data_IF_836933954190
#
_entry.id   IF_836933954190
#
_cell.length_a   1.000
_cell.length_b   1.000
_cell.length_c   1.000
_cell.angle_alpha   90.00
_cell.angle_beta   90.00
_cell.angle_gamma   90.00
#
_symmetry.space_group_name_H-M   'P 1'
#
loop_
_entity.id
_entity.type
_entity.pdbx_description
1 polymer ?
#
# COMPACT_ATOMS: atom_id res chain seq x y z
N UNK A 1 -22.19 21.25 25.48
CA UNK A 1 -22.19 19.74 25.19
C UNK A 1 -20.86 19.86 23.97
N UNK A 2 -19.68 19.98 23.94
CA UNK A 2 -18.95 19.61 22.83
C UNK A 2 -18.69 18.22 22.82
N UNK A 3 -19.59 17.49 21.60
CA UNK A 3 -18.91 16.10 21.34
C UNK A 3 -17.35 16.08 20.97
N UNK A 4 -16.19 15.34 21.61
CA UNK A 4 -15.04 15.34 21.14
C UNK A 4 -14.82 14.86 20.12
N UNK A 5 -14.51 15.59 19.08
CA UNK A 5 -14.55 15.06 17.33
C UNK A 5 -13.54 14.10 17.58
N UNK A 6 -14.27 13.26 16.65
CA UNK A 6 -12.98 11.85 16.49
C UNK A 6 -11.92 12.56 15.88
N UNK A 7 -10.70 11.40 16.68
CA UNK A 7 -9.16 12.34 16.23
C UNK A 7 -8.99 12.02 14.60
N UNK A 8 -8.23 12.81 14.39
CA UNK A 8 -8.01 12.85 13.07
C UNK A 8 -7.58 11.75 12.43
N UNK A 9 -7.82 11.12 11.08
CA UNK A 9 -7.59 9.76 10.75
C UNK A 9 -6.01 10.05 10.39
N UNK A 10 -5.64 8.92 11.40
CA UNK A 10 -4.10 8.73 11.12
C UNK A 10 -3.62 8.18 9.56
N UNK A 11 -2.41 8.84 9.64
CA UNK A 11 -1.68 9.06 8.07
C UNK A 11 -1.97 7.32 7.78
N UNK A 12 -1.88 6.64 6.53
CA UNK A 12 -1.67 5.42 6.40
C UNK A 12 -0.48 4.98 5.92
N UNK A 13 0.01 3.64 5.58
CA UNK A 13 1.05 3.40 4.97
C UNK A 13 0.78 2.23 4.03
N UNK A 14 1.18 2.69 2.98
CA UNK A 14 1.19 1.81 2.01
C UNK A 14 2.61 1.00 1.52
N UNK A 15 2.83 -0.55 1.05
CA UNK A 15 3.93 -0.81 0.73
C UNK A 15 3.16 -1.10 -0.70
N UNK A 16 4.46 -0.35 -1.90
CA UNK A 16 4.40 -1.16 -3.44
C UNK A 16 5.33 -1.70 -4.20
N UNK A 17 4.68 -2.44 -4.63
CA UNK A 17 6.20 -3.74 -4.92
C UNK A 17 7.02 -4.33 -4.54
N UNK A 18 6.81 -4.65 -3.27
CA UNK A 18 7.39 -5.15 -2.79
C UNK A 18 7.48 -7.05 -2.65
N UNK A 19 8.32 -7.46 -2.79
CA UNK A 19 8.33 -8.84 -3.29
C UNK A 19 9.59 -9.83 -2.52
N UNK A 20 10.82 -8.91 -1.62
CA UNK A 20 11.75 -9.79 -0.87
C UNK A 20 12.12 -9.53 0.35
N UNK A 21 13.32 -9.65 0.34
CA UNK A 21 13.60 -8.99 1.83
C UNK A 21 13.95 -7.71 2.72
N UNK A 22 13.60 -6.72 1.35
CA UNK A 22 13.83 -5.42 1.32
C UNK A 22 12.33 -5.02 2.30
N UNK A 23 10.99 -5.77 2.08
CA UNK A 23 10.15 -5.51 3.16
C UNK A 23 10.63 -5.45 4.44
N UNK A 24 11.67 -6.58 4.96
CA UNK A 24 11.40 -6.43 6.72
C UNK A 24 12.45 -5.72 6.72
N UNK A 25 13.12 -4.70 5.51
CA UNK A 25 14.15 -3.44 6.07
C UNK A 25 13.55 -2.16 6.21
N UNK A 26 12.37 -2.53 5.06
CA UNK A 26 10.99 -1.25 5.41
C UNK A 26 9.94 -0.77 6.65
N UNK A 27 9.79 -2.34 6.58
CA UNK A 27 9.20 -2.93 8.23
C UNK A 27 9.66 -1.82 9.51
N UNK A 28 11.10 -2.30 9.50
CA UNK A 28 11.91 -1.34 10.46
C UNK A 28 11.52 -0.17 10.46
N UNK A 29 11.41 0.64 9.09
CA UNK A 29 11.56 1.54 9.19
C UNK A 29 10.59 2.81 8.81
N UNK A 30 9.33 2.21 8.34
CA UNK A 30 7.90 3.20 8.42
C UNK A 30 6.81 2.06 9.17
N UNK A 31 7.06 0.76 9.71
CA UNK A 31 6.40 -0.04 10.39
C UNK A 31 5.80 -0.61 9.73
N UNK A 32 4.65 -1.34 10.23
CA UNK A 32 4.09 -2.24 9.20
C UNK A 32 3.00 -1.44 8.37
N UNK A 33 2.73 -1.84 7.34
CA UNK A 33 2.14 -1.39 6.44
C UNK A 33 0.36 -1.84 6.79
N UNK A 34 -0.25 -0.83 6.11
CA UNK A 34 -2.07 -0.97 6.19
C UNK A 34 -2.08 -1.24 5.20
N UNK A 35 -1.82 -1.32 3.84
CA UNK A 35 -1.84 -1.81 2.64
C UNK A 35 -0.52 -2.13 1.90
N UNK A 36 -0.77 -3.31 1.49
CA UNK A 36 0.55 -3.86 0.36
C UNK A 36 -0.66 -3.63 -1.09
N UNK A 37 0.43 -3.40 -1.98
CA UNK A 37 -0.10 -3.32 -3.46
C UNK A 37 1.19 -4.42 -3.86
N UNK A 38 0.74 -4.98 -4.80
CA UNK A 38 1.85 -6.28 -5.77
C UNK A 38 2.16 -5.22 -6.93
N UNK A 39 2.01 -4.33 -6.96
CA UNK A 39 2.51 -3.51 -7.76
C UNK A 39 2.13 -2.12 -7.94
N UNK A 40 2.58 -1.42 -8.78
CA UNK A 40 2.14 0.45 -9.16
C UNK A 40 1.04 -0.30 -9.99
N UNK A 41 -0.07 -0.36 -10.19
CA UNK A 41 -1.43 0.18 -10.51
C UNK A 41 -2.27 1.18 -10.51
N UNK A 42 -3.37 1.18 -11.68
CA UNK A 42 -4.44 2.03 -11.45
C UNK A 42 -5.06 2.14 -9.71
N UNK A 43 -5.23 1.10 -9.45
CA UNK A 43 -5.88 0.88 -8.21
C UNK A 43 -4.55 1.81 -6.61
N UNK A 44 -3.36 0.95 -6.83
CA UNK A 44 -2.55 1.50 -5.88
C UNK A 44 -2.68 2.70 -6.11
N UNK A 45 -2.55 3.49 -7.06
CA UNK A 45 -2.21 5.18 -7.69
C UNK A 45 -3.90 6.00 -6.61
N UNK A 46 -5.37 5.18 -6.99
CA UNK A 46 -6.41 5.85 -6.88
C UNK A 46 -6.51 5.28 -4.88
N UNK A 47 -5.75 4.63 -4.60
CA UNK A 47 -6.02 3.65 -2.67
C UNK A 47 -5.03 4.53 -2.03
N UNK A 48 -4.22 5.53 -2.28
CA UNK A 48 -3.20 6.60 -1.94
C UNK A 48 -3.56 7.66 -2.07
N UNK A 49 -4.05 8.61 -0.91
CA UNK A 49 -4.46 9.86 -0.57
C UNK A 49 -3.48 10.88 -0.54
N UNK A 50 -3.52 12.24 -0.16
CA UNK A 50 -3.08 13.33 0.21
C UNK A 50 -2.99 12.87 1.48
N UNK A 51 -2.15 12.70 2.44
CA UNK A 51 -1.87 12.30 3.87
C UNK A 51 -1.10 11.47 3.99
N UNK A 52 -1.40 9.67 3.21
CA UNK A 52 -0.64 9.08 3.30
C UNK A 52 1.04 9.16 2.97
N UNK A 53 1.31 7.75 3.20
CA UNK A 53 2.98 7.34 2.81
C UNK A 53 3.12 6.10 2.04
N UNK A 54 3.37 6.51 0.73
CA UNK A 54 3.79 5.24 0.05
C UNK A 54 5.24 5.10 -0.83
N UNK A 55 5.36 3.92 0.28
CA UNK A 55 6.47 3.59 0.17
C UNK A 55 6.77 2.63 -1.18
N UNK A 56 8.34 2.72 -2.01
CA UNK A 56 8.33 1.63 -3.40
C UNK A 56 9.28 1.19 -2.97
N UNK A 57 8.70 -0.48 -3.49
CA UNK A 57 10.16 -1.23 -3.33
C UNK A 57 11.18 -0.99 -4.74
N UNK A 58 10.22 -0.41 -5.71
CA UNK A 58 10.97 -0.26 -7.23
C UNK A 58 9.99 1.16 -7.73
N UNK A 59 10.75 1.96 -8.50
CA UNK A 59 10.45 2.96 -9.27
C UNK A 59 9.23 4.02 -8.55
N UNK A 60 8.84 4.58 -8.15
CA UNK A 60 8.42 5.90 -7.74
C UNK A 60 7.32 6.51 -8.57
N UNK A 61 6.62 7.10 -7.01
CA UNK A 61 5.06 7.68 -7.87
C UNK A 61 5.06 8.69 -9.05
N UNK A 62 6.00 8.93 -9.48
CA UNK A 62 6.20 9.41 -11.00
C UNK A 62 6.07 9.02 -12.28
N UNK A 63 6.25 7.63 -11.38
CA UNK A 63 6.18 6.42 -12.94
C UNK A 63 4.58 6.23 -13.44
N UNK A 64 4.23 5.85 -14.89
CA UNK A 64 3.04 5.41 -15.03
C UNK A 64 2.82 4.28 -14.50
N UNK A 65 1.57 4.02 -13.76
CA UNK A 65 1.17 2.80 -13.69
C UNK A 65 0.91 2.15 -14.37
N UNK A 66 1.14 0.64 -13.90
CA UNK A 66 0.81 -0.98 -14.57
C UNK A 66 -0.70 -0.49 -15.49
N UNK A 67 -0.40 -0.71 -16.86
CA UNK A 67 -1.83 -0.97 -17.45
C UNK A 67 -2.35 -2.16 -16.80
N UNK A 68 -2.35 -3.19 -16.11
CA UNK A 68 -2.34 -4.59 -15.95
C UNK A 68 -2.59 -4.16 -14.47
N UNK A 69 -4.31 -4.04 -13.60
CA UNK A 69 -4.41 -4.47 -12.21
C UNK A 69 -3.87 -5.76 -11.75
N UNK A 70 -3.14 -5.44 -10.71
CA UNK A 70 -2.97 -6.76 -9.75
C UNK A 70 -3.92 -7.45 -8.47
N UNK A 71 -4.25 -8.54 -8.62
CA UNK A 71 -5.33 -8.95 -7.86
C UNK A 71 -4.33 -9.22 -6.59
N UNK A 72 -4.85 -7.97 -5.59
CA UNK A 72 -4.24 -8.19 -4.27
C UNK A 72 -4.79 -9.43 -3.02
N UNK A 73 -5.80 -10.42 -3.91
CA UNK A 73 -5.91 -11.63 -3.27
C UNK A 73 -5.49 -12.25 -4.45
N UNK A 74 -4.80 -13.93 -3.90
CA UNK A 74 -5.04 -14.83 -4.33
C UNK A 74 -5.45 -15.77 -3.95
N UNK A 75 -6.85 -16.78 -4.59
CA UNK A 75 -7.51 -17.29 -4.31
C UNK A 75 -6.69 -18.59 -3.94
N UNK A 76 -6.67 -19.07 -2.86
CA UNK A 76 -5.94 -20.12 -2.12
C UNK A 76 -6.61 -21.03 -2.90
N UNK A 77 -6.91 -21.83 -4.62
CA UNK A 77 -7.75 -22.71 -4.89
C UNK A 77 -7.25 -24.13 -4.22
N UNK A 78 -8.39 -24.40 -3.19
CA UNK A 78 -8.30 -25.85 -2.85
C UNK A 78 -8.59 -26.87 -3.57
N UNK A 79 -7.94 -27.43 -3.64
CA UNK A 79 -7.65 -28.83 -4.82
C UNK A 79 -8.91 -29.73 -4.35
N UNK A 80 -10.08 -30.27 -5.28
CA UNK A 80 -11.10 -30.85 -4.98
C UNK A 80 -10.27 -32.28 -5.50
#
# INVERSE_FOLDING_TARGET
>A
MTCAGAPPPRRAVHFVAFRGDEYHSAVRVFGTPDFIHIGWDVWAREAIVPGDIAVFARGTSDDPPSRYSFPDLREAQAEL
#
